data_IF_192912541960
#
_entry.id   IF_192912541960
#
_cell.length_a   1.000
_cell.length_b   1.000
_cell.length_c   1.000
_cell.angle_alpha   90.00
_cell.angle_beta   90.00
_cell.angle_gamma   90.00
#
_symmetry.space_group_name_H-M   'P 1'
#
loop_
_entity.id
_entity.type
_entity.pdbx_description
1 polymer ?
#
# COMPACT_ATOMS: atom_id res chain seq x y z
N UNK A 1 7.89 0.45 -3.76
CA UNK A 1 7.63 0.84 -2.54
C UNK A 1 6.51 0.96 -2.41
N UNK A 2 5.52 0.92 -0.66
CA UNK A 2 4.32 0.22 -0.39
C UNK A 2 3.42 1.68 -1.26
N UNK A 3 2.16 1.38 -1.46
CA UNK A 3 1.18 2.25 -2.03
C UNK A 3 1.10 3.47 -1.60
N UNK A 4 0.95 4.47 -1.39
CA UNK A 4 1.18 5.85 -0.70
C UNK A 4 -0.51 5.74 -0.05
N UNK A 5 -0.91 5.83 -1.34
CA UNK A 5 -3.25 5.73 -0.97
C UNK A 5 -3.42 4.39 -0.64
N UNK A 6 -3.10 3.33 -0.45
CA UNK A 6 -3.60 2.22 -0.02
C UNK A 6 -3.02 1.10 0.45
N UNK A 7 -1.78 1.28 0.78
CA UNK A 7 -0.92 0.82 2.24
C UNK A 7 -0.39 1.92 3.20
N UNK A 8 -1.21 2.29 3.88
CA UNK A 8 -0.77 2.83 5.28
C UNK A 8 -0.97 1.91 6.69
N UNK A 9 0.64 1.70 7.01
CA UNK A 9 0.14 1.40 8.33
C UNK A 9 -0.33 2.07 9.10
N UNK A 10 -1.50 0.97 10.03
CA UNK A 10 -2.43 1.37 10.99
C UNK A 10 -3.66 2.24 10.55
N UNK A 11 -3.45 2.63 9.40
CA UNK A 11 -5.03 3.83 8.53
C UNK A 11 -5.19 3.06 7.29
N UNK A 12 -4.80 1.83 7.00
CA UNK A 12 -5.60 1.40 6.32
C UNK A 12 -5.98 -0.26 6.69
N UNK A 13 -6.57 -1.04 5.81
CA UNK A 13 -7.38 -2.44 6.66
C UNK A 13 -7.97 -2.72 4.88
N UNK A 14 -8.37 -4.56 4.94
CA UNK A 14 -9.07 -4.78 4.22
C UNK A 14 -10.58 -5.44 4.86
N UNK A 15 -11.84 -4.47 4.39
CA UNK A 15 -12.68 -5.17 4.68
C UNK A 15 -13.97 -5.56 3.64
N UNK A 16 -14.71 -6.57 4.16
CA UNK A 16 -15.68 -7.07 3.23
C UNK A 16 -17.06 -6.98 3.20
N UNK A 17 -17.50 -6.48 2.25
CA UNK A 17 -19.14 -6.41 1.92
C UNK A 17 -19.77 -7.61 2.01
N UNK A 18 -20.65 -7.76 3.08
CA UNK A 18 -21.27 -9.37 2.99
C UNK A 18 -22.53 -8.94 2.10
N UNK A 19 -22.89 -7.73 1.88
CA UNK A 19 -24.41 -7.59 1.27
C UNK A 19 -23.80 -7.39 -0.59
N UNK A 20 -23.01 -7.00 -0.97
CA UNK A 20 -22.41 -6.60 -2.32
C UNK A 20 -21.35 -7.97 -2.88
N UNK A 21 -20.31 -8.50 -1.29
CA UNK A 21 -20.04 -9.50 -1.86
C UNK A 21 -18.54 -9.23 -2.24
N UNK A 22 -18.25 -7.78 -2.09
CA UNK A 22 -16.90 -7.27 -2.65
C UNK A 22 -15.99 -7.03 -1.55
N UNK A 23 -14.79 -7.60 -1.64
CA UNK A 23 -13.26 -6.81 -1.05
C UNK A 23 -12.84 -5.85 -1.31
N UNK A 24 -13.01 -4.55 -0.05
CA UNK A 24 -12.49 -3.00 -0.51
C UNK A 24 -11.44 -2.82 0.69
N UNK A 25 -10.41 -1.70 0.07
CA UNK A 25 -9.63 -1.09 0.99
C UNK A 25 -9.96 -0.46 1.82
N UNK A 26 -10.21 -0.22 3.23
CA UNK A 26 -10.65 0.84 3.70
C UNK A 26 -9.74 1.81 4.21
N UNK A 27 -9.66 3.56 3.63
CA UNK A 27 -8.54 4.20 4.08
C UNK A 27 -8.69 5.12 5.23
N UNK A 28 -8.73 5.24 6.54
CA UNK A 28 -8.67 6.25 7.48
C UNK A 28 -8.01 7.31 7.81
N UNK A 29 -6.76 7.52 6.96
CA UNK A 29 -6.09 8.57 6.64
C UNK A 29 -5.06 8.29 5.71
N UNK A 30 -4.54 9.60 4.99
CA UNK A 30 -3.95 9.45 3.68
C UNK A 30 -3.24 10.57 3.53
N UNK A 31 -3.65 12.00 3.83
CA UNK A 31 -2.84 12.98 3.53
C UNK A 31 -1.87 13.39 5.00
N UNK A 32 -2.12 12.93 5.64
CA UNK A 32 -1.37 12.97 7.43
C UNK A 32 -0.23 12.33 6.73
N UNK A 33 1.34 13.00 7.53
CA UNK A 33 2.68 12.52 7.62
C UNK A 33 2.20 11.55 8.82
N UNK A 34 3.02 10.20 8.51
CA UNK A 34 2.94 9.26 9.89
C UNK A 34 4.50 8.73 9.77
N UNK A 35 4.37 7.97 11.25
CA UNK A 35 5.42 7.21 11.62
C UNK A 35 5.47 6.13 12.81
N UNK A 36 5.46 4.94 12.04
CA UNK A 36 4.38 3.73 13.05
C UNK A 36 5.78 2.74 13.29
N UNK A 37 5.82 2.03 14.59
CA UNK A 37 6.26 0.90 14.92
C UNK A 37 5.69 -0.59 14.02
N UNK A 38 6.70 -1.26 13.47
CA UNK A 38 5.89 -2.33 13.24
C UNK A 38 6.96 -3.24 13.26
N UNK A 39 6.50 -4.25 13.94
CA UNK A 39 7.33 -6.01 14.10
C UNK A 39 7.82 -6.68 12.56
N UNK A 40 9.21 -6.35 12.46
CA UNK A 40 9.81 -7.04 11.47
C UNK A 40 9.22 -8.73 10.86
N UNK A 41 9.33 -9.14 11.87
CA UNK A 41 8.54 -10.69 11.67
C UNK A 41 7.17 -10.85 12.77
N UNK A 42 6.14 -10.29 11.65
CA UNK A 42 4.77 -10.78 12.67
C UNK A 42 4.82 -12.31 12.60
N UNK A 43 4.45 -12.60 13.83
CA UNK A 43 4.11 -13.84 14.43
C UNK A 43 5.29 -14.50 15.07
N UNK A 44 6.69 -13.70 15.06
CA UNK A 44 7.58 -14.61 16.20
C UNK A 44 7.99 -13.12 17.09
N UNK A 45 7.64 -14.11 18.37
CA UNK A 45 7.86 -13.66 19.92
C UNK A 45 8.47 -12.31 20.23
N UNK A 46 9.82 -12.76 19.86
CA UNK A 46 10.79 -11.56 19.99
C UNK A 46 11.21 -10.88 18.71
N UNK A 47 10.03 -10.09 17.68
CA UNK A 47 10.20 -9.48 16.69
C UNK A 47 11.12 -7.77 17.03
N UNK A 48 12.43 -7.93 16.01
CA UNK A 48 12.74 -6.71 16.45
C UNK A 48 11.95 -5.66 15.72
N UNK A 49 11.68 -4.24 16.10
CA UNK A 49 10.91 -3.57 15.65
C UNK A 49 11.47 -2.63 14.85
N UNK A 50 10.81 -2.00 13.37
CA UNK A 50 11.46 -0.82 12.73
C UNK A 50 9.97 0.39 12.29
N UNK A 51 10.75 1.51 12.05
CA UNK A 51 9.92 2.46 11.85
C UNK A 51 9.46 2.50 10.70
N UNK A 52 8.07 2.54 9.90
CA UNK A 52 7.52 2.60 9.12
C UNK A 52 6.95 4.09 8.74
N UNK A 53 7.28 4.70 7.71
CA UNK A 53 7.04 6.03 7.44
C UNK A 53 6.02 6.51 6.41
N UNK A 54 4.98 6.97 6.24
CA UNK A 54 3.78 7.06 6.23
C UNK A 54 4.36 8.55 5.16
N UNK A 55 3.90 8.70 4.08
CA UNK A 55 3.96 10.12 3.47
C UNK A 55 3.05 10.11 1.94
N UNK A 56 2.09 11.27 1.65
CA UNK A 56 1.05 10.87 0.48
C UNK A 56 1.88 11.13 -0.79
N UNK A 57 1.35 10.73 -1.99
CA UNK A 57 2.01 10.82 -3.13
C UNK A 57 2.95 12.22 -3.59
N UNK A 58 1.91 13.17 -3.26
CA UNK A 58 1.92 14.49 -3.23
C UNK A 58 4.14 14.82 -2.61
N UNK A 59 4.18 14.32 -1.24
CA UNK A 59 5.48 14.77 -1.31
C UNK A 59 6.32 14.27 -1.93
N UNK A 60 6.57 13.05 -2.60
CA UNK A 60 7.48 12.33 -3.44
C UNK A 60 7.66 13.10 -4.49
N UNK A 61 6.26 13.62 -5.03
CA UNK A 61 6.67 14.50 -6.16
C UNK A 61 7.07 15.88 -6.08
N UNK A 62 6.90 16.33 -4.76
CA UNK A 62 7.28 17.83 -4.41
C UNK A 62 9.04 17.23 -4.53
N UNK A 63 9.62 16.40 -3.74
CA UNK A 63 10.89 16.13 -3.45
C UNK A 63 11.39 15.78 -4.40
N UNK A 64 10.84 15.00 -5.32
CA UNK A 64 11.76 15.33 -6.97
C UNK A 64 11.99 15.74 -7.20
N UNK A 65 10.57 17.05 -7.87
CA UNK A 65 11.15 18.07 -8.21
C UNK A 65 12.05 18.88 -7.97
N UNK A 66 12.04 19.22 -6.30
CA UNK A 66 12.99 20.27 -5.42
C UNK A 66 13.98 19.69 -5.71
N UNK A 67 14.39 18.39 -6.02
CA UNK A 67 15.88 17.99 -6.31
C UNK A 67 16.56 17.95 -7.75
N UNK A 68 15.67 18.05 -8.99
CA UNK A 68 15.64 18.27 -10.28
C UNK A 68 15.33 17.08 -11.22
N UNK A 69 14.33 16.51 -10.05
CA UNK A 69 14.23 15.24 -11.18
C UNK A 69 12.97 15.17 -11.39
N UNK A 70 12.59 14.69 -13.00
CA UNK A 70 11.20 14.48 -13.16
C UNK A 70 10.72 13.01 -13.28
N UNK A 71 9.80 12.54 -12.94
CA UNK A 71 8.99 11.12 -12.94
C UNK A 71 8.66 10.81 -14.17
N UNK A 72 9.14 9.64 -14.90
CA UNK A 72 8.93 9.64 -16.37
C UNK A 72 8.60 8.54 -16.38
N UNK A 73 8.13 7.36 -15.55
CA UNK A 73 7.27 6.15 -15.10
C UNK A 73 6.67 6.06 -13.91
N UNK A 74 5.71 5.60 -13.91
CA UNK A 74 4.84 4.95 -12.73
C UNK A 74 4.21 4.02 -13.24
N UNK A 75 4.29 2.67 -12.15
CA UNK A 75 3.61 1.66 -12.40
C UNK A 75 2.85 1.17 -10.96
N UNK A 76 1.39 0.83 -10.75
CA UNK A 76 1.16 0.09 -9.85
C UNK A 76 0.86 -1.62 -9.57
N UNK A 77 1.47 -1.81 -8.55
CA UNK A 77 1.75 -3.39 -8.85
C UNK A 77 0.96 -3.91 -7.95
N UNK A 78 0.37 -5.10 -8.25
CA UNK A 78 -0.50 -6.14 -7.85
C UNK A 78 0.18 -6.88 -7.37
N UNK A 79 -0.69 -8.39 -6.37
CA UNK A 79 -0.28 -9.52 -5.68
C UNK A 79 -0.67 -10.38 -6.60
N UNK A 80 0.05 -11.44 -7.00
CA UNK A 80 -0.36 -12.27 -7.98
C UNK A 80 -0.70 -13.83 -6.48
N UNK A 81 -0.90 -13.21 -5.69
CA UNK A 81 -1.15 -14.54 -4.93
C UNK A 81 -2.58 -14.69 -4.79
N UNK A 82 -3.44 -16.28 -5.16
CA UNK A 82 -4.41 -15.96 -5.14
C UNK A 82 -4.95 -17.02 -3.88
N UNK A 83 -6.26 -16.98 -3.64
CA UNK A 83 -7.34 -17.91 -2.42
C UNK A 83 -7.63 -18.61 -3.61
N UNK A 84 -7.23 -20.32 -3.22
CA UNK A 84 -7.90 -21.21 -3.63
C UNK A 84 -9.31 -21.63 -3.37
N UNK A 85 -9.85 -21.26 -1.61
CA UNK A 85 -10.86 -21.70 -1.41
C UNK A 85 -11.21 -21.01 -0.49
N UNK A 86 -12.54 -20.97 -0.18
CA UNK A 86 -13.64 -20.40 0.42
C UNK A 86 -14.31 -19.30 0.05
N UNK A 87 -15.59 -18.90 0.94
CA UNK A 87 -16.87 -18.22 0.40
C UNK A 87 -16.71 -16.86 -0.09
N UNK A 88 -15.10 -16.44 0.16
CA UNK A 88 -14.87 -14.90 0.02
C UNK A 88 -13.82 -14.97 -1.14
N UNK A 89 -13.07 -16.42 -1.70
CA UNK A 89 -12.34 -16.14 -2.55
C UNK A 89 -11.99 -15.33 -3.72
N UNK A 90 -13.09 -15.32 -4.66
CA UNK A 90 -13.41 -14.63 -5.48
C UNK A 90 -13.05 -12.77 -5.31
N UNK A 91 -13.79 -12.88 -4.28
CA UNK A 91 -13.54 -11.04 -3.68
C UNK A 91 -12.06 -10.75 -3.28
N UNK A 92 -11.47 -11.67 -2.60
CA UNK A 92 -10.08 -11.61 -2.73
C UNK A 92 -9.40 -11.66 -3.78
N UNK A 93 -9.62 -12.61 -4.79
CA UNK A 93 -8.75 -12.51 -5.30
C UNK A 93 -9.28 -10.99 -6.80
N UNK A 94 -10.27 -10.69 -7.01
CA UNK A 94 -10.47 -9.60 -7.66
C UNK A 94 -10.00 -8.22 -6.82
N UNK A 95 -10.10 -7.98 -5.65
CA UNK A 95 -9.92 -7.33 -5.06
C UNK A 95 -8.34 -7.19 -4.95
N UNK A 96 -7.03 -8.20 -5.12
CA UNK A 96 -5.92 -7.78 -5.46
C UNK A 96 -5.31 -7.42 -7.20
N UNK A 97 -6.68 -8.15 -7.63
CA UNK A 97 -5.94 -7.23 -9.30
C UNK A 97 -6.54 -5.96 -9.41
N UNK A 98 -7.58 -5.79 -8.48
CA UNK A 98 -7.71 -4.04 -8.83
C UNK A 98 -7.22 -2.97 -7.70
N UNK A 99 -6.59 -3.54 -6.49
CA UNK A 99 -6.30 -2.79 -5.37
C UNK A 99 -5.17 -2.83 -5.29
N UNK A 100 -3.91 -2.14 -5.87
CA UNK A 100 -2.08 -1.83 -5.99
C UNK A 100 -1.52 -1.87 -4.46
N UNK A 101 -1.20 -2.50 -3.72
CA UNK A 101 -0.39 -2.07 -2.74
C UNK A 101 0.88 -1.82 -2.34
N UNK A 102 1.61 -1.64 -3.94
CA UNK A 102 2.79 -1.18 -3.99
C UNK A 102 2.60 -0.71 -5.22
N UNK A 103 3.93 0.66 -5.22
CA UNK A 103 4.15 2.12 -6.08
C UNK A 103 5.49 1.65 -6.72
N UNK A 104 5.90 1.68 -8.20
CA UNK A 104 6.89 1.71 -8.70
C UNK A 104 6.84 3.07 -9.50
N UNK A 105 7.96 3.84 -9.05
CA UNK A 105 8.00 5.31 -9.88
C UNK A 105 9.30 5.41 -10.42
N UNK A 106 9.93 5.41 -11.80
CA UNK A 106 11.26 6.15 -12.59
C UNK A 106 11.05 7.15 -12.54
N UNK A 107 12.39 7.75 -12.01
CA UNK A 107 12.81 9.25 -11.99
C UNK A 107 14.03 9.65 -12.74
N UNK A 108 14.13 10.74 -13.64
CA UNK A 108 15.60 10.94 -13.99
C UNK A 108 15.83 12.71 -13.88
N UNK A 109 17.23 12.54 -13.39
CA UNK A 109 17.83 13.73 -13.41
C UNK A 109 17.63 14.65 -14.63
N UNK A 110 17.14 15.97 -14.14
CA UNK A 110 17.29 16.90 -15.07
C UNK A 110 18.05 17.59 -15.83
#
# INVERSE_FOLDING_TARGET
MNHPAFRIPKASSWDYDDQNKVQFRRIDQYLSNSSTAIDMHPGFADSPQTISFHRPLQFYFKAFTKAGFAVTKLEEWISHKASDSGPRAKAENDARKEIPLFLYLKAIKL
#
